data_IF_370382742305
#
_entry.id   IF_370382742305
#
_cell.length_a   1.000
_cell.length_b   1.000
_cell.length_c   1.000
_cell.angle_alpha   90.00
_cell.angle_beta   90.00
_cell.angle_gamma   90.00
#
_symmetry.space_group_name_H-M   'P 1'
#
loop_
_entity.id
_entity.type
_entity.pdbx_description
1 polymer ?
#
# COMPACT_ATOMS: atom_id res chain seq x y z
N UNK A 1 1.35 4.17 -20.76
CA UNK A 1 2.47 2.63 -20.14
C UNK A 1 3.22 2.77 -19.61
N UNK A 2 3.29 3.25 -18.37
CA UNK A 2 4.26 3.82 -17.21
C UNK A 2 5.08 2.31 -17.02
N UNK A 3 5.14 1.31 -17.20
CA UNK A 3 6.08 -0.26 -16.26
C UNK A 3 7.41 0.30 -15.88
N UNK A 4 7.79 1.22 -16.70
CA UNK A 4 9.41 0.91 -16.04
C UNK A 4 9.20 1.43 -14.38
N UNK A 5 8.87 2.91 -14.36
CA UNK A 5 8.17 3.60 -13.32
C UNK A 5 7.71 3.10 -12.15
N UNK A 6 6.27 2.23 -12.74
CA UNK A 6 5.64 1.57 -11.99
C UNK A 6 7.03 0.12 -11.11
N UNK A 7 7.26 -0.27 -11.80
CA UNK A 7 8.67 -1.20 -11.40
C UNK A 7 9.76 -0.22 -10.50
N UNK A 8 10.10 0.65 -10.77
CA UNK A 8 10.76 1.47 -9.78
C UNK A 8 10.23 1.63 -8.52
N UNK A 9 9.05 2.54 -8.51
CA UNK A 9 8.39 2.77 -7.79
C UNK A 9 8.13 1.63 -6.97
N UNK A 10 7.85 0.63 -6.74
CA UNK A 10 7.52 -0.35 -6.27
C UNK A 10 8.74 -0.40 -5.58
N UNK A 11 10.15 -0.76 -6.22
CA UNK A 11 11.31 -1.16 -5.47
C UNK A 11 11.67 -0.37 -4.27
N UNK A 12 11.37 1.00 -4.73
CA UNK A 12 11.56 2.48 -3.67
C UNK A 12 10.87 2.35 -2.60
N UNK A 13 9.58 2.11 -2.91
CA UNK A 13 8.20 2.02 -1.62
C UNK A 13 8.08 0.84 -0.65
N UNK A 14 9.35 -0.31 -1.22
CA UNK A 14 8.86 -1.68 -0.79
C UNK A 14 8.02 -2.22 -0.74
N UNK A 15 7.05 -2.10 -1.75
CA UNK A 15 5.97 -2.47 -1.67
C UNK A 15 5.18 -3.11 -3.19
N UNK A 16 4.50 -3.67 -3.05
CA UNK A 16 3.95 -4.62 -4.38
C UNK A 16 3.67 -3.49 -5.79
N UNK A 17 3.65 -3.95 -6.81
CA UNK A 17 3.01 -2.79 -7.58
C UNK A 17 1.63 -2.55 -7.88
N UNK A 18 0.81 -3.47 -7.23
CA UNK A 18 -0.82 -2.98 -6.86
C UNK A 18 -0.81 -1.85 -6.19
N UNK A 19 0.08 -1.64 -4.88
CA UNK A 19 0.13 -0.46 -3.90
C UNK A 19 0.75 0.84 -4.24
N UNK A 20 1.27 0.91 -5.30
CA UNK A 20 1.87 1.62 -5.89
C UNK A 20 0.76 2.76 -7.03
N UNK A 21 0.17 3.98 -6.71
CA UNK A 21 -0.68 4.87 -6.84
C UNK A 21 0.50 5.91 -7.79
N UNK A 22 -0.10 6.48 -8.72
CA UNK A 22 0.91 7.23 -9.86
C UNK A 22 -0.50 8.30 -10.10
N UNK A 23 -0.04 9.60 -10.25
CA UNK A 23 -0.89 10.87 -10.43
C UNK A 23 -0.92 10.34 -12.12
N UNK A 24 -2.66 10.26 -12.70
CA UNK A 24 -3.49 10.31 -13.76
C UNK A 24 -2.73 11.78 -14.55
N UNK A 25 -2.96 12.97 -13.84
CA UNK A 25 -2.93 14.27 -14.14
C UNK A 25 -1.66 14.66 -15.00
N UNK A 26 -0.48 13.79 -13.64
CA UNK A 26 0.93 14.10 -14.44
C UNK A 26 1.59 13.24 -14.52
N UNK A 27 1.18 12.30 -15.74
CA UNK A 27 1.50 11.25 -16.40
C UNK A 27 2.87 11.68 -17.33
N UNK A 28 2.80 12.94 -17.65
CA UNK A 28 4.33 13.45 -18.30
C UNK A 28 5.50 13.74 -17.79
N UNK A 29 5.38 13.89 -16.90
CA UNK A 29 6.43 14.06 -15.43
C UNK A 29 6.77 13.03 -14.94
N UNK A 30 5.75 11.99 -14.65
CA UNK A 30 6.20 10.75 -14.29
C UNK A 30 7.22 9.26 -15.31
N UNK A 31 6.47 10.40 -17.14
CA UNK A 31 7.34 9.36 -17.69
C UNK A 31 8.62 9.95 -17.80
N UNK A 32 8.74 10.96 -17.73
CA UNK A 32 10.14 11.68 -17.70
C UNK A 32 11.34 10.96 -16.59
N UNK A 33 10.76 10.36 -15.83
CA UNK A 33 11.34 9.69 -14.76
C UNK A 33 12.13 8.31 -15.03
N UNK A 34 13.69 8.25 -15.06
CA UNK A 34 14.31 6.90 -15.58
C UNK A 34 14.74 6.44 -14.59
N UNK A 35 15.13 7.23 -13.28
CA UNK A 35 16.38 6.85 -12.73
C UNK A 35 15.38 6.55 -10.74
N UNK A 36 16.02 5.56 -10.33
CA UNK A 36 15.22 5.42 -8.64
C UNK A 36 15.40 7.39 -8.08
N UNK A 37 15.81 7.67 -8.11
CA UNK A 37 16.65 9.16 -7.65
C UNK A 37 15.67 9.48 -8.11
N UNK A 38 15.36 9.95 -9.21
CA UNK A 38 13.93 10.75 -10.16
C UNK A 38 12.77 10.04 -8.98
N UNK A 39 12.42 9.03 -8.84
CA UNK A 39 11.33 8.29 -8.55
C UNK A 39 10.95 8.42 -6.89
N UNK A 40 12.43 8.79 -5.92
CA UNK A 40 12.10 9.00 -4.32
C UNK A 40 12.02 10.26 -4.40
N UNK A 41 12.18 11.17 -5.57
CA UNK A 41 11.45 12.85 -5.87
C UNK A 41 10.44 13.30 -5.75
N UNK A 42 9.64 12.61 -6.83
CA UNK A 42 8.33 11.95 -7.37
C UNK A 42 7.59 11.26 -5.74
N UNK A 43 7.87 10.82 -5.05
CA UNK A 43 7.42 10.30 -3.99
C UNK A 43 7.34 10.96 -2.71
N UNK A 44 8.32 12.17 -2.83
CA UNK A 44 8.10 13.19 -2.26
C UNK A 44 7.53 14.42 -2.16
N UNK A 45 7.25 14.49 -3.68
CA UNK A 45 6.43 15.28 -4.11
C UNK A 45 4.80 15.15 -3.99
N UNK A 46 4.73 14.04 -3.94
CA UNK A 46 3.09 13.42 -3.74
C UNK A 46 2.82 12.80 -5.07
N UNK A 47 3.30 12.97 -5.84
CA UNK A 47 2.90 12.35 -7.31
C UNK A 47 3.03 11.03 -7.55
N UNK A 48 3.69 10.06 -6.75
CA UNK A 48 3.88 8.40 -6.44
C UNK A 48 3.36 8.22 -5.43
N UNK A 49 2.36 7.87 -5.16
CA UNK A 49 1.63 7.45 -3.55
C UNK A 49 1.67 5.82 -3.02
N UNK A 50 2.11 5.40 -2.17
CA UNK A 50 2.18 3.82 -1.76
C UNK A 50 0.73 4.18 -0.94
N UNK A 51 -0.53 2.91 -1.59
CA UNK A 51 -1.82 2.71 -1.22
C UNK A 51 -1.87 2.15 0.15
N UNK A 52 -2.44 2.31 0.91
CA UNK A 52 -2.98 2.09 2.26
C UNK A 52 -2.78 0.47 2.21
N UNK A 53 -2.29 -0.75 3.06
CA UNK A 53 -3.15 -1.74 2.91
C UNK A 53 -4.62 -1.94 3.34
N UNK A 54 -5.04 -3.01 2.45
CA UNK A 54 -6.65 -3.53 2.55
C UNK A 54 -6.75 -4.23 3.74
N UNK A 55 -7.13 -3.32 5.01
CA UNK A 55 -7.73 -3.67 6.69
C UNK A 55 -8.87 -4.81 6.38
N UNK A 56 -8.67 -5.87 7.37
CA UNK A 56 -9.16 -6.95 7.70
C UNK A 56 -9.47 -6.94 9.32
N UNK A 57 -10.78 -6.12 9.62
CA UNK A 57 -11.02 -6.09 10.98
C UNK A 57 -11.22 -7.16 11.62
N UNK A 58 -10.28 -7.01 13.30
CA UNK A 58 -9.78 -8.01 13.69
C UNK A 58 -11.13 -7.60 15.20
N UNK A 59 -11.87 -6.93 14.87
CA UNK A 59 -12.92 -6.55 16.11
C UNK A 59 -13.86 -7.95 16.23
N UNK A 60 -14.35 -8.83 15.33
CA UNK A 60 -15.14 -9.70 16.05
C UNK A 60 -14.33 -11.25 16.35
N UNK A 61 -12.69 -11.07 16.16
CA UNK A 61 -12.25 -12.18 16.47
C UNK A 61 -11.86 -11.79 17.83
N UNK A 62 -11.04 -10.43 18.21
CA UNK A 62 -11.26 -10.28 19.50
C UNK A 62 -12.67 -9.96 20.48
N UNK A 63 -13.88 -10.25 19.92
CA UNK A 63 -14.53 -9.93 20.96
C UNK A 63 -14.90 -11.71 21.24
N UNK A 64 -14.90 -12.18 20.18
CA UNK A 64 -15.04 -13.76 20.12
C UNK A 64 -13.78 -14.21 20.92
N UNK A 65 -12.33 -13.62 21.30
CA UNK A 65 -11.61 -14.06 22.54
C UNK A 65 -11.80 -13.54 23.90
N UNK A 66 -12.35 -12.56 23.73
CA UNK A 66 -12.40 -11.51 24.93
C UNK A 66 -13.86 -12.85 25.58
N UNK A 67 -14.84 -13.13 24.75
CA UNK A 67 -15.79 -13.95 25.67
C UNK A 67 -15.66 -15.70 25.72
N UNK A 68 -14.72 -15.98 25.20
CA UNK A 68 -14.21 -17.35 25.32
C UNK A 68 -13.10 -17.19 26.62
N UNK A 69 -12.23 -16.25 26.79
CA UNK A 69 -11.14 -16.08 28.28
C UNK A 69 -12.26 -15.94 29.70
N UNK A 70 -13.97 -15.45 28.87
CA UNK A 70 -14.53 -15.25 30.72
C UNK A 70 -15.03 -16.61 30.25
N UNK A 71 -14.87 -17.86 29.94
CA UNK A 71 -15.56 -19.42 29.79
C UNK A 71 -16.99 -19.37 28.83
N UNK A 72 -16.93 -18.27 28.27
CA UNK A 72 -18.09 -18.43 27.20
C UNK A 72 -18.00 -19.14 25.95
N UNK A 73 -18.94 -19.65 25.26
CA UNK A 73 -18.62 -20.57 23.60
C UNK A 73 -17.44 -21.73 24.05
N UNK A 74 -17.50 -22.32 25.00
CA UNK A 74 -16.79 -23.39 25.68
C UNK A 74 -18.06 -24.75 25.70
N UNK A 75 -18.28 -25.12 24.31
CA UNK A 75 -19.25 -26.12 24.05
C UNK A 75 -19.23 -27.53 25.46
N UNK A 76 -20.14 -28.20 25.50
CA UNK A 76 -19.77 -29.56 26.39
C UNK A 76 -18.77 -30.08 25.71
#
# INVERSE_FOLDING_TARGET
>A
MLRLQKRLASSVLRCGKKKVWLDPNETNEIANANSRQQIRKLVKDGLIIKKPVTVHSRARCRKNTLARRKGRHMGI
#
